data_IF_470033043683
#
_entry.id   IF_470033043683
#
_cell.length_a   1.000
_cell.length_b   1.000
_cell.length_c   1.000
_cell.angle_alpha   90.00
_cell.angle_beta   90.00
_cell.angle_gamma   90.00
#
_symmetry.space_group_name_H-M   'P 1'
#
loop_
_entity.id
_entity.type
_entity.pdbx_description
1 polymer ?
#
# COMPACT_ATOMS: atom_id res chain seq x y z
N UNK A 1 -41.64 2.06 44.98
CA UNK A 1 -42.69 1.61 44.00
C UNK A 1 -42.68 2.18 42.82
N UNK A 2 -42.29 3.21 42.58
CA UNK A 2 -41.95 4.52 41.49
C UNK A 2 -40.84 4.06 40.39
N UNK A 3 -39.95 3.68 40.61
CA UNK A 3 -38.95 2.79 39.89
C UNK A 3 -38.91 2.21 38.43
N UNK A 4 -39.87 1.18 38.78
CA UNK A 4 -40.15 0.18 37.87
C UNK A 4 -41.10 0.44 36.35
N UNK A 5 -42.27 1.57 36.74
CA UNK A 5 -42.92 2.29 35.64
C UNK A 5 -42.46 3.24 34.75
N UNK A 6 -41.24 3.69 35.44
CA UNK A 6 -40.23 4.58 34.28
C UNK A 6 -39.24 4.02 33.34
N UNK A 7 -39.13 2.65 33.63
CA UNK A 7 -38.67 1.87 32.62
C UNK A 7 -39.01 1.55 31.69
N UNK A 8 -40.35 1.52 31.45
CA UNK A 8 -41.41 1.25 30.66
C UNK A 8 -41.56 1.72 29.07
N UNK A 9 -41.58 3.19 29.55
CA UNK A 9 -41.76 4.38 28.33
C UNK A 9 -40.08 4.67 27.63
N UNK A 10 -38.79 4.25 28.74
CA UNK A 10 -37.65 4.28 28.35
C UNK A 10 -37.08 3.73 27.38
N UNK A 11 -38.04 2.19 27.78
CA UNK A 11 -38.12 1.22 26.49
C UNK A 11 -38.62 1.13 25.50
N UNK A 12 -40.35 1.90 25.55
CA UNK A 12 -40.82 2.55 24.48
C UNK A 12 -40.16 3.38 23.51
N UNK A 13 -39.64 4.48 24.12
CA UNK A 13 -38.35 5.48 23.20
C UNK A 13 -37.34 5.16 23.00
N UNK A 14 -36.72 3.80 23.70
CA UNK A 14 -35.01 3.71 22.65
C UNK A 14 -35.05 2.30 22.06
N UNK A 15 -36.09 1.84 22.68
CA UNK A 15 -35.99 0.11 21.68
C UNK A 15 -37.14 -0.30 20.80
N UNK A 16 -36.96 -0.69 20.41
CA UNK A 16 -38.05 -1.48 19.08
C UNK A 16 -39.62 -1.51 20.05
N UNK A 17 -40.32 -0.53 18.95
CA UNK A 17 -41.80 -0.41 19.53
C UNK A 17 -42.90 -1.66 19.38
N UNK A 18 -42.32 -2.50 18.21
CA UNK A 18 -42.95 -3.71 17.98
C UNK A 18 -42.67 -4.82 19.31
N UNK A 19 -41.07 -4.08 19.95
CA UNK A 19 -41.12 -5.23 20.72
C UNK A 19 -42.16 -5.21 22.16
N UNK A 20 -42.05 -3.67 22.40
CA UNK A 20 -42.47 -3.47 24.22
C UNK A 20 -44.16 -3.79 23.72
N UNK A 21 -44.49 -3.63 22.67
CA UNK A 21 -45.96 -4.20 22.54
C UNK A 21 -46.18 -5.39 22.97
N UNK A 22 -45.18 -6.61 22.08
CA UNK A 22 -45.22 -8.12 22.34
C UNK A 22 -45.07 -8.27 24.18
N UNK A 23 -44.17 -7.31 24.35
CA UNK A 23 -44.16 -7.49 26.38
C UNK A 23 -45.28 -7.41 27.27
N UNK A 24 -45.91 -5.75 26.69
CA UNK A 24 -47.12 -5.83 27.16
C UNK A 24 -48.74 -6.69 27.10
N UNK A 25 -48.81 -7.28 25.73
CA UNK A 25 -49.71 -8.31 25.78
C UNK A 25 -50.10 -9.49 26.79
N UNK A 26 -51.16 -9.35 26.70
CA UNK A 26 -51.79 -10.56 27.63
C UNK A 26 -51.03 -10.11 29.52
N UNK A 27 -50.71 -8.79 29.61
CA UNK A 27 -50.46 -8.49 31.37
C UNK A 27 -51.81 -8.06 31.85
N UNK A 28 -52.06 -8.32 32.64
CA UNK A 28 -52.70 -7.93 33.92
C UNK A 28 -52.29 -6.36 34.03
N UNK A 29 -53.37 -5.33 33.94
CA UNK A 29 -53.56 -4.22 34.88
C UNK A 29 -54.46 -3.86 35.77
N UNK A 30 -54.31 -3.00 36.27
CA UNK A 30 -55.44 -2.59 37.41
C UNK A 30 -55.67 -1.26 37.21
N UNK A 31 -56.70 -1.02 37.22
CA UNK A 31 -57.55 0.90 37.22
C UNK A 31 -58.28 1.21 38.05
N UNK A 32 -57.82 1.94 39.00
CA UNK A 32 -58.68 2.40 39.91
C UNK A 32 -59.86 2.40 39.86
N UNK A 33 -60.15 2.87 38.89
CA UNK A 33 -61.89 3.38 38.38
C UNK A 33 -62.83 1.34 38.05
N UNK A 34 -61.59 1.08 37.22
CA UNK A 34 -62.06 -0.36 36.38
C UNK A 34 -61.74 -1.78 37.11
N UNK A 35 -61.27 -1.72 37.74
CA UNK A 35 -60.32 -2.87 38.24
C UNK A 35 -59.43 -3.55 38.04
N UNK A 36 -59.29 -4.84 37.77
CA UNK A 36 -58.07 -5.29 36.91
C UNK A 36 -58.79 -5.75 35.64
N UNK A 37 -57.90 -5.99 34.53
CA UNK A 37 -57.83 -5.88 33.50
C UNK A 37 -57.09 -6.64 32.57
N UNK A 38 -57.10 -7.19 31.21
CA UNK A 38 -55.98 -7.65 30.51
C UNK A 38 -55.80 -6.69 29.21
N UNK A 39 -54.59 -6.50 28.81
CA UNK A 39 -54.09 -5.84 27.84
C UNK A 39 -54.19 -6.38 26.28
N UNK A 40 -55.34 -6.11 25.87
CA UNK A 40 -56.01 -7.66 24.51
C UNK A 40 -55.44 -7.02 23.34
N UNK A 41 -55.22 -5.56 23.39
CA UNK A 41 -54.02 -5.30 22.15
C UNK A 41 -52.87 -3.97 22.07
N UNK A 42 -51.98 -3.73 21.59
CA UNK A 42 -51.06 -2.58 21.79
C UNK A 42 -51.13 -2.41 20.62
N UNK A 43 -51.59 -0.80 20.40
CA UNK A 43 -51.31 -0.03 18.83
C UNK A 43 -50.04 1.06 18.79
N UNK A 44 -49.56 0.26 18.53
CA UNK A 44 -47.85 1.00 18.26
C UNK A 44 -47.98 2.40 18.10
N UNK A 45 -48.48 2.91 16.69
CA UNK A 45 -48.42 3.84 16.40
C UNK A 45 -48.85 5.02 17.23
N UNK A 46 -49.76 4.69 17.63
CA UNK A 46 -50.45 5.77 18.66
C UNK A 46 -50.27 5.72 20.24
N UNK A 47 -49.06 4.49 20.43
CA UNK A 47 -49.03 3.96 21.85
C UNK A 47 -50.61 4.09 22.49
N UNK A 48 -51.23 2.66 22.11
CA UNK A 48 -52.31 2.64 23.01
C UNK A 48 -52.22 1.15 23.44
N UNK A 49 -52.48 1.30 24.87
CA UNK A 49 -53.54 -0.34 25.16
C UNK A 49 -54.69 -0.30 24.87
N UNK A 50 -55.28 -1.05 23.94
CA UNK A 50 -56.74 -1.87 24.14
C UNK A 50 -56.68 -2.86 25.38
N UNK A 51 -57.53 -2.71 26.33
CA UNK A 51 -57.75 -2.99 27.86
C UNK A 51 -58.78 -3.70 28.05
N UNK A 52 -58.94 -4.69 28.04
CA UNK A 52 -60.29 -5.78 28.37
C UNK A 52 -60.70 -5.76 29.98
N UNK A 53 -61.21 -4.75 30.62
CA UNK A 53 -62.18 -4.99 32.08
C UNK A 53 -63.04 -5.87 31.97
N UNK A 54 -63.79 -6.67 33.36
CA UNK A 54 -64.70 -7.34 32.87
C UNK A 54 -66.67 -6.87 32.91
N UNK A 55 -66.65 -5.53 32.63
CA UNK A 55 -67.68 -5.19 32.43
C UNK A 55 -67.54 -4.04 31.06
N UNK A 56 -66.15 -4.07 30.83
CA UNK A 56 -66.00 -2.74 29.20
C UNK A 56 -64.50 -3.03 28.92
N UNK A 57 -64.62 -2.37 27.69
CA UNK A 57 -62.93 -2.77 27.09
C UNK A 57 -62.91 -1.10 26.85
N UNK A 58 -61.50 -0.62 27.07
CA UNK A 58 -61.33 0.83 27.39
C UNK A 58 -59.75 0.97 26.58
N UNK A 59 -59.69 2.04 25.87
CA UNK A 59 -58.30 2.50 25.57
C UNK A 59 -57.23 3.68 26.16
N UNK A 60 -56.34 3.28 26.43
CA UNK A 60 -55.28 4.03 27.57
C UNK A 60 -54.03 4.57 26.75
N UNK A 61 -53.42 5.73 26.63
CA UNK A 61 -52.14 5.57 26.54
C UNK A 61 -50.94 5.11 27.28
N UNK A 62 -50.08 4.37 26.23
CA UNK A 62 -49.29 3.30 27.00
C UNK A 62 -48.61 4.16 28.72
N UNK A 63 -48.24 5.57 28.67
CA UNK A 63 -47.73 6.63 29.33
C UNK A 63 -48.74 6.44 30.78
N UNK A 64 -49.98 5.82 30.39
CA UNK A 64 -50.72 5.55 31.64
C UNK A 64 -50.52 4.85 32.51
N UNK A 65 -49.53 3.91 32.16
CA UNK A 65 -48.44 2.94 32.74
C UNK A 65 -47.56 3.38 34.27
N UNK A 66 -47.02 4.63 33.20
CA UNK A 66 -45.75 5.46 34.46
C UNK A 66 -46.48 6.44 34.96
N UNK A 67 -47.22 6.95 34.59
CA UNK A 67 -47.98 8.19 35.92
C UNK A 67 -49.12 7.27 36.53
N UNK A 68 -48.98 6.39 37.04
CA UNK A 68 -49.37 5.55 37.89
C UNK A 68 -51.18 5.47 37.37
N UNK A 69 -51.78 5.72 36.77
CA UNK A 69 -52.66 5.70 36.26
C UNK A 69 -53.48 4.26 36.00
N UNK A 70 -52.55 3.35 35.27
CA UNK A 70 -52.54 1.86 35.54
C UNK A 70 -51.45 0.88 36.08
N UNK A 71 -51.82 0.29 36.99
CA UNK A 71 -50.64 -0.54 37.64
C UNK A 71 -50.45 -1.68 37.19
N UNK A 72 -49.16 -2.15 36.40
CA UNK A 72 -49.30 -3.73 36.25
C UNK A 72 -49.21 -4.47 37.48
N UNK A 73 -50.32 -5.93 36.91
CA UNK A 73 -49.99 -6.73 38.45
C UNK A 73 -49.43 -8.06 38.47
N UNK A 74 -49.48 -8.14 37.34
CA UNK A 74 -48.40 -9.54 36.64
C UNK A 74 -47.07 -9.14 36.87
N UNK A 75 -46.21 -10.13 37.30
CA UNK A 75 -44.44 -10.00 37.73
C UNK A 75 -43.90 -10.50 36.07
N UNK A 76 -44.92 -10.88 35.11
CA UNK A 76 -44.44 -11.23 33.91
C UNK A 76 -43.87 -10.49 33.07
N UNK A 77 -44.02 -9.32 33.20
CA UNK A 77 -43.75 -8.51 32.06
C UNK A 77 -42.04 -8.25 32.21
N UNK A 78 -41.85 -7.99 33.64
CA UNK A 78 -40.13 -7.89 34.23
C UNK A 78 -39.74 -9.07 34.02
N UNK A 79 -39.94 -10.15 34.34
CA UNK A 79 -39.82 -11.65 33.77
C UNK A 79 -39.04 -11.60 32.37
N UNK A 80 -40.29 -11.22 31.39
CA UNK A 80 -40.11 -11.19 30.06
C UNK A 80 -39.07 -10.28 29.63
N UNK A 81 -39.07 -9.28 29.78
CA UNK A 81 -37.98 -8.21 30.26
C UNK A 81 -36.60 -8.15 30.54
N UNK A 82 -36.39 -9.25 31.46
CA UNK A 82 -35.01 -9.67 32.08
C UNK A 82 -34.54 -10.88 30.76
N UNK A 83 -35.55 -11.68 30.55
CA UNK A 83 -35.18 -12.60 29.64
C UNK A 83 -34.29 -11.96 28.28
N UNK A 84 -35.18 -10.88 28.03
CA UNK A 84 -35.57 -10.30 26.67
C UNK A 84 -33.18 -9.25 26.81
N UNK A 85 -33.33 -8.32 28.36
CA UNK A 85 -31.96 -8.41 28.17
C UNK A 85 -31.18 -9.15 28.08
N UNK A 86 -31.05 -10.46 28.51
CA UNK A 86 -30.46 -11.50 28.57
C UNK A 86 -29.77 -11.81 27.33
N UNK A 87 -30.66 -12.14 26.54
CA UNK A 87 -30.54 -12.49 25.34
C UNK A 87 -30.09 -11.53 24.10
N UNK A 88 -30.22 -10.27 24.35
CA UNK A 88 -29.61 -9.34 23.78
C UNK A 88 -28.10 -9.06 23.92
N UNK A 89 -27.56 -9.39 25.34
CA UNK A 89 -26.92 -9.13 26.14
C UNK A 89 -25.17 -10.52 25.16
N UNK A 90 -26.40 -11.59 25.21
CA UNK A 90 -25.85 -12.78 24.04
C UNK A 90 -25.78 -12.50 22.75
N UNK A 91 -26.51 -11.96 22.39
CA UNK A 91 -26.52 -11.59 20.47
C UNK A 91 -25.39 -10.69 20.84
N UNK A 92 -25.40 -9.96 21.51
CA UNK A 92 -24.27 -8.47 21.39
C UNK A 92 -22.40 -9.55 21.59
N UNK A 93 -22.60 -10.00 22.30
CA UNK A 93 -21.38 -11.23 22.76
C UNK A 93 -20.68 -12.14 21.50
N UNK A 94 -22.00 -12.52 20.99
CA UNK A 94 -21.85 -13.25 19.73
C UNK A 94 -21.14 -12.49 18.69
N UNK A 95 -21.95 -11.57 17.91
CA UNK A 95 -21.61 -10.75 17.34
C UNK A 95 -19.83 -9.59 17.75
N UNK A 96 -19.71 -9.52 18.76
CA UNK A 96 -18.01 -9.26 18.79
C UNK A 96 -17.59 -10.39 18.82
N UNK A 97 -17.70 -11.73 19.07
CA UNK A 97 -16.90 -12.89 18.97
C UNK A 97 -16.45 -13.31 17.70
N UNK A 98 -17.75 -12.90 16.74
CA UNK A 98 -17.98 -13.30 15.03
C UNK A 98 -17.05 -12.05 14.32
N UNK A 99 -16.49 -11.00 15.25
CA UNK A 99 -16.02 -10.14 14.49
C UNK A 99 -14.73 -10.44 14.69
N UNK A 100 -14.29 -10.72 15.88
CA UNK A 100 -12.44 -10.89 16.02
C UNK A 100 -12.38 -12.43 15.64
N UNK A 101 -13.36 -13.41 14.99
CA UNK A 101 -12.72 -14.38 14.05
C UNK A 101 -13.10 -13.92 13.00
N UNK A 102 -13.52 -12.79 12.45
CA UNK A 102 -14.04 -12.67 10.73
C UNK A 102 -11.98 -11.55 10.63
N UNK A 103 -11.72 -10.50 11.94
CA UNK A 103 -10.84 -10.25 11.60
C UNK A 103 -9.31 -11.04 11.98
N UNK A 104 -9.87 -12.10 12.67
CA UNK A 104 -8.37 -13.03 12.67
C UNK A 104 -8.12 -13.84 11.33
N UNK A 105 -9.54 -13.92 10.56
CA UNK A 105 -9.13 -14.63 9.35
C UNK A 105 -9.03 -13.87 7.95
N UNK A 106 -9.36 -12.70 8.18
CA UNK A 106 -8.31 -11.38 7.44
C UNK A 106 -7.30 -11.33 7.34
N UNK A 107 -6.61 -11.03 8.81
CA UNK A 107 -5.28 -11.11 8.91
C UNK A 107 -4.82 -12.41 8.22
N UNK A 108 -4.85 -13.45 8.41
CA UNK A 108 -4.20 -14.80 7.68
C UNK A 108 -4.12 -14.77 6.81
N UNK A 109 -5.46 -14.15 5.69
CA UNK A 109 -5.59 -14.01 4.14
C UNK A 109 -4.44 -13.32 3.91
N UNK A 110 -4.57 -11.90 4.63
CA UNK A 110 -3.18 -10.67 3.95
C UNK A 110 -1.50 -11.67 4.65
N UNK A 111 -1.60 -12.19 5.31
CA UNK A 111 0.19 -12.90 5.50
C UNK A 111 0.28 -13.46 4.39
N UNK A 112 -1.09 -14.93 4.15
CA UNK A 112 -0.99 -15.54 3.32
C UNK A 112 -0.70 -14.77 1.19
N UNK A 113 -1.64 -13.84 1.16
CA UNK A 113 -1.36 -12.93 0.03
C UNK A 113 -0.19 -12.71 0.03
N UNK A 114 0.82 -11.64 0.95
CA UNK A 114 1.92 -11.33 1.00
C UNK A 114 2.70 -13.04 0.59
N UNK A 115 2.87 -13.88 1.55
CA UNK A 115 3.65 -15.03 0.80
C UNK A 115 3.40 -15.11 -0.15
N UNK A 116 2.30 -15.24 -0.88
CA UNK A 116 1.86 -16.01 -2.52
C UNK A 116 2.75 -14.43 -3.02
N UNK A 117 3.09 -13.35 -3.06
CA UNK A 117 3.45 -12.24 -3.95
C UNK A 117 4.75 -12.74 -3.66
N UNK A 118 5.66 -12.32 -1.97
CA UNK A 118 6.89 -12.84 -2.33
C UNK A 118 7.37 -13.78 -2.90
N UNK A 119 6.91 -15.49 -2.82
CA UNK A 119 7.17 -16.71 -3.88
C UNK A 119 7.33 -16.19 -5.20
N UNK A 120 6.04 -15.74 -5.78
CA UNK A 120 6.08 -15.30 -7.33
C UNK A 120 7.18 -13.86 -7.40
N UNK A 121 7.35 -13.40 -6.85
CA UNK A 121 9.19 -12.16 -7.05
C UNK A 121 9.98 -13.06 -6.90
N UNK A 122 10.34 -13.92 -5.82
CA UNK A 122 11.37 -14.31 -6.13
C UNK A 122 11.48 -15.46 -7.33
N UNK A 123 10.64 -16.16 -7.77
CA UNK A 123 10.43 -17.06 -8.90
C UNK A 123 10.77 -16.11 -10.54
N UNK A 124 10.24 -14.95 -10.07
CA UNK A 124 10.03 -13.83 -11.33
C UNK A 124 11.70 -13.43 -11.29
N UNK A 125 12.27 -12.61 -10.45
CA UNK A 125 13.88 -12.56 -9.98
C UNK A 125 14.47 -13.57 -10.76
N UNK A 126 14.44 -14.63 -10.48
CA UNK A 126 14.95 -16.13 -10.74
C UNK A 126 14.68 -16.15 -12.63
N UNK A 127 13.80 -15.73 -13.36
CA UNK A 127 13.90 -15.81 -14.41
C UNK A 127 14.35 -14.69 -15.15
N UNK A 128 14.57 -13.33 -14.38
CA UNK A 128 15.18 -12.03 -15.01
C UNK A 128 17.15 -12.58 -14.72
N UNK A 129 17.50 -13.17 -14.20
CA UNK A 129 18.84 -13.35 -13.61
C UNK A 129 19.24 -14.42 -14.86
N UNK A 130 18.47 -15.54 -15.03
CA UNK A 130 18.15 -16.78 -15.82
C UNK A 130 18.61 -15.70 -17.46
N UNK A 131 17.67 -15.48 -17.19
CA UNK A 131 17.67 -14.40 -18.68
C UNK A 131 19.16 -13.81 -19.15
N UNK A 132 19.24 -12.80 -18.05
CA UNK A 132 20.39 -11.61 -18.28
C UNK A 132 21.52 -12.70 -18.56
N UNK A 133 21.95 -13.75 -17.73
CA UNK A 133 23.19 -14.60 -17.77
C UNK A 133 23.27 -15.20 -19.12
N UNK A 134 22.06 -15.88 -19.50
CA UNK A 134 22.11 -16.46 -21.07
C UNK A 134 22.58 -15.19 -22.04
N UNK A 135 21.70 -13.93 -22.19
CA UNK A 135 22.58 -13.00 -22.98
C UNK A 135 23.35 -12.32 -22.57
N UNK A 136 24.67 -12.75 -21.66
CA UNK A 136 25.79 -11.99 -20.97
C UNK A 136 25.62 -10.61 -20.33
N UNK A 137 24.36 -10.38 -19.90
CA UNK A 137 24.35 -8.98 -19.13
C UNK A 137 24.86 -9.04 -18.00
N UNK A 138 25.93 -8.61 -17.90
CA UNK A 138 27.22 -8.24 -16.48
C UNK A 138 26.75 -6.91 -15.56
N UNK A 139 26.23 -6.69 -16.28
CA UNK A 139 26.44 -5.05 -15.96
C UNK A 139 25.71 -3.93 -16.36
N UNK A 140 25.17 -3.16 -15.16
CA UNK A 140 24.40 -2.00 -15.44
C UNK A 140 25.27 -0.79 -15.33
N UNK A 141 25.00 0.28 -16.75
CA UNK A 141 26.01 1.22 -16.77
C UNK A 141 25.54 2.85 -16.56
N UNK A 142 26.18 3.33 -15.48
CA UNK A 142 25.60 5.01 -15.20
C UNK A 142 27.07 5.49 -15.42
N UNK A 143 26.60 6.83 -16.73
CA UNK A 143 27.59 7.92 -16.84
C UNK A 143 27.37 9.33 -15.94
N UNK A 144 28.14 9.97 -15.58
CA UNK A 144 28.45 10.63 -14.38
C UNK A 144 29.16 11.77 -14.56
N UNK A 145 29.45 12.69 -13.90
CA UNK A 145 30.30 13.97 -14.09
C UNK A 145 31.44 13.25 -13.17
N UNK A 146 32.56 13.69 -13.13
CA UNK A 146 33.59 12.84 -12.22
C UNK A 146 33.57 13.74 -10.41
N UNK A 147 32.96 14.84 -10.94
CA UNK A 147 32.50 15.44 -9.59
C UNK A 147 32.01 14.84 -8.27
N UNK A 148 31.00 13.61 -9.22
CA UNK A 148 30.76 12.79 -8.11
C UNK A 148 31.05 11.54 -7.65
N UNK A 149 32.11 11.22 -8.60
CA UNK A 149 32.85 10.07 -8.21
C UNK A 149 32.93 10.09 -6.57
N UNK A 150 33.77 10.81 -5.66
CA UNK A 150 34.15 10.84 -4.75
C UNK A 150 32.86 10.43 -3.69
N UNK A 151 31.81 11.04 -3.58
CA UNK A 151 30.60 10.70 -3.04
C UNK A 151 30.08 9.82 -3.52
N UNK A 152 29.91 9.19 -4.61
CA UNK A 152 29.60 7.70 -5.24
C UNK A 152 30.30 6.48 -4.44
N UNK A 153 31.42 6.75 -4.51
CA UNK A 153 32.80 5.62 -3.70
C UNK A 153 32.18 5.77 -2.42
N UNK A 154 32.29 6.53 -1.60
CA UNK A 154 32.36 6.78 -0.47
C UNK A 154 30.57 6.51 0.31
N UNK A 155 29.61 6.87 -0.45
CA UNK A 155 28.23 6.31 -0.02
C UNK A 155 27.39 6.03 -1.04
N UNK A 156 27.68 5.34 -2.28
CA UNK A 156 27.22 4.66 -2.98
C UNK A 156 26.61 5.70 -3.82
N UNK A 157 25.49 5.44 -5.21
CA UNK A 157 24.79 5.77 -6.41
C UNK A 157 23.39 6.53 -5.33
N UNK A 158 23.45 7.48 -5.28
CA UNK A 158 21.55 7.79 -4.88
C UNK A 158 20.83 8.47 -6.29
N UNK A 159 19.53 8.32 -5.58
CA UNK A 159 18.68 8.96 -6.33
C UNK A 159 18.61 11.07 -6.40
N UNK A 160 18.25 11.26 -7.44
CA UNK A 160 18.38 13.21 -6.77
C UNK A 160 17.14 13.18 -5.80
N UNK A 161 16.17 12.65 -5.58
CA UNK A 161 15.92 12.60 -4.19
C UNK A 161 16.47 13.15 -2.84
N UNK A 162 17.06 11.88 -2.98
CA UNK A 162 18.37 11.23 -1.76
C UNK A 162 19.22 12.27 -1.74
N UNK A 163 19.59 12.30 -2.60
CA UNK A 163 21.16 13.62 -2.87
C UNK A 163 20.37 15.25 -2.50
N UNK A 164 19.09 15.59 -2.49
CA UNK A 164 18.92 16.78 -2.57
C UNK A 164 18.39 16.87 -1.12
N UNK A 165 17.95 15.85 -0.68
CA UNK A 165 17.38 16.10 1.06
C UNK A 165 18.56 15.51 1.98
N UNK A 166 20.04 15.10 1.42
CA UNK A 166 21.06 15.04 2.16
C UNK A 166 21.94 16.22 1.86
N UNK A 167 21.69 17.46 1.22
CA UNK A 167 22.41 18.70 0.83
C UNK A 167 23.87 18.08 0.01
N UNK A 168 23.83 16.39 -0.38
CA UNK A 168 25.39 16.40 -0.95
C UNK A 168 25.40 17.34 -2.38
N UNK A 169 26.33 18.00 -2.94
CA UNK A 169 27.10 19.00 -3.93
C UNK A 169 26.78 17.95 -4.97
N UNK A 170 26.07 18.05 -5.99
CA UNK A 170 25.94 17.00 -7.04
C UNK A 170 26.06 17.41 -8.54
N UNK A 171 26.89 17.00 -9.20
CA UNK A 171 26.35 17.65 -11.09
C UNK A 171 24.85 16.69 -11.44
N UNK A 172 24.06 17.31 -11.82
CA UNK A 172 23.29 16.41 -12.37
C UNK A 172 23.26 16.56 -14.16
N UNK A 173 23.31 15.65 -14.77
CA UNK A 173 23.79 15.25 -16.06
C UNK A 173 22.13 16.02 -16.96
N UNK A 174 20.96 15.19 -16.45
CA UNK A 174 19.83 15.95 -17.26
C UNK A 174 18.77 16.72 -15.86
N UNK A 175 18.98 17.76 -15.93
CA UNK A 175 18.06 18.94 -15.13
C UNK A 175 16.66 19.23 -15.22
N UNK A 176 16.40 18.62 -16.34
CA UNK A 176 14.80 18.74 -16.56
C UNK A 176 14.03 17.59 -16.09
N UNK A 177 14.71 16.63 -16.29
CA UNK A 177 14.33 14.99 -15.43
C UNK A 177 11.99 14.88 -15.66
N UNK A 178 12.22 14.97 -17.13
CA UNK A 178 11.07 14.86 -17.86
C UNK A 178 10.28 13.81 -17.25
N UNK A 179 10.89 12.69 -17.08
CA UNK A 179 10.50 11.23 -16.38
C UNK A 179 9.68 11.43 -15.19
N UNK A 180 9.90 12.67 -14.42
CA UNK A 180 9.46 12.49 -12.78
C UNK A 180 9.64 11.71 -11.60
N UNK A 181 10.56 10.93 -12.26
CA UNK A 181 10.80 9.34 -11.52
C UNK A 181 12.57 10.25 -10.60
N UNK A 182 11.96 11.07 -9.38
CA UNK A 182 13.24 11.86 -9.08
C UNK A 182 14.05 10.58 -7.87
N UNK A 183 13.18 9.80 -7.03
CA UNK A 183 13.40 8.24 -6.61
C UNK A 183 13.83 7.48 -6.94
N UNK A 184 14.45 7.48 -8.19
CA UNK A 184 15.12 6.32 -9.30
C UNK A 184 16.39 7.34 -9.90
N UNK A 185 17.15 6.21 -10.04
CA UNK A 185 18.65 6.50 -10.59
C UNK A 185 18.26 5.36 -12.03
N UNK A 186 19.09 6.08 -13.16
CA UNK A 186 18.84 5.90 -14.40
C UNK A 186 19.70 5.00 -14.79
N UNK A 187 20.06 3.99 -15.34
CA UNK A 187 21.05 3.44 -16.04
C UNK A 187 20.71 2.85 -17.25
N UNK A 188 22.19 2.47 -17.84
CA UNK A 188 22.05 1.74 -19.55
C UNK A 188 22.39 0.31 -19.36
N UNK A 189 21.62 -0.59 -20.63
CA UNK A 189 22.11 -1.55 -20.94
C UNK A 189 23.80 -1.73 -21.09
N UNK A 190 24.62 -2.17 -20.44
CA UNK A 190 25.70 -2.47 -21.07
C UNK A 190 26.50 -2.21 -21.81
N UNK A 191 26.03 -1.62 -22.84
CA UNK A 191 26.93 -0.61 -24.25
C UNK A 191 27.31 0.99 -23.74
N UNK A 192 28.66 0.88 -23.23
CA UNK A 192 29.17 2.28 -22.79
C UNK A 192 29.26 3.11 -24.19
N UNK A 193 28.75 2.52 -25.30
CA UNK A 193 29.60 3.34 -26.95
C UNK A 193 28.01 4.33 -27.11
N UNK A 194 27.22 4.50 -26.18
CA UNK A 194 26.24 5.04 -26.48
C UNK A 194 26.04 6.75 -27.13
N UNK A 195 25.56 7.30 -27.79
CA UNK A 195 25.29 8.98 -28.66
C UNK A 195 25.10 9.79 -26.89
N UNK A 196 24.90 9.07 -26.19
CA UNK A 196 24.57 9.74 -24.69
C UNK A 196 26.01 10.68 -24.14
N UNK A 197 27.05 9.68 -24.08
CA UNK A 197 28.45 9.98 -23.83
C UNK A 197 29.07 10.87 -24.48
N UNK A 198 28.18 11.17 -26.02
CA UNK A 198 29.08 12.20 -26.81
C UNK A 198 28.11 13.23 -26.52
N UNK A 199 26.57 13.19 -26.66
CA UNK A 199 25.90 14.44 -26.14
C UNK A 199 26.24 15.29 -24.79
N UNK A 200 26.30 14.52 -23.85
CA UNK A 200 26.91 15.13 -22.81
C UNK A 200 28.05 15.82 -22.77
N UNK A 201 28.89 15.28 -23.38
CA UNK A 201 30.72 15.40 -23.21
C UNK A 201 30.55 17.12 -24.22
N UNK A 202 29.90 17.21 -25.20
CA UNK A 202 29.57 18.58 -25.96
C UNK A 202 29.04 19.18 -25.55
N UNK A 203 27.54 19.21 -24.44
CA UNK A 203 26.93 20.22 -23.90
C UNK A 203 27.24 20.54 -22.49
N UNK A 204 28.65 20.27 -21.75
CA UNK A 204 29.48 20.54 -21.19
C UNK A 204 30.95 20.05 -20.87
N UNK A 205 31.78 21.01 -22.26
CA UNK A 205 32.68 20.41 -22.50
C UNK A 205 33.54 20.82 -21.31
N UNK A 206 33.34 21.79 -20.69
CA UNK A 206 34.08 22.01 -19.18
C UNK A 206 34.13 21.00 -18.14
N UNK A 207 33.75 20.06 -18.10
CA UNK A 207 33.18 18.58 -16.83
C UNK A 207 33.90 17.48 -17.46
N UNK A 208 34.83 17.10 -16.67
CA UNK A 208 34.93 15.78 -16.95
C UNK A 208 34.63 14.68 -16.64
N UNK A 209 34.30 13.48 -17.20
CA UNK A 209 33.21 12.79 -16.73
C UNK A 209 34.09 11.51 -16.63
N UNK A 210 33.05 10.21 -15.96
CA UNK A 210 33.71 9.15 -15.25
C UNK A 210 32.49 7.96 -16.38
N UNK A 211 32.60 6.71 -16.20
CA UNK A 211 31.62 5.66 -16.59
C UNK A 211 31.47 4.58 -15.65
N UNK A 212 30.82 4.43 -14.70
CA UNK A 212 30.39 3.43 -14.04
C UNK A 212 30.08 2.09 -14.20
N UNK A 213 30.53 0.66 -13.89
CA UNK A 213 29.59 -0.65 -14.39
C UNK A 213 29.31 -0.99 -12.97
N UNK A 214 27.97 -1.12 -12.96
CA UNK A 214 27.38 -1.91 -11.18
C UNK A 214 26.81 -3.48 -11.86
N UNK A 215 27.47 -4.41 -10.62
CA UNK A 215 27.19 -5.81 -10.72
C UNK A 215 25.37 -5.88 -10.82
N UNK A 216 25.27 -6.42 -12.29
CA UNK A 216 23.62 -6.11 -12.86
C UNK A 216 22.74 -7.35 -11.90
N UNK A 217 23.32 -8.54 -11.38
CA UNK A 217 22.86 -9.52 -10.77
C UNK A 217 22.74 -9.17 -9.17
N UNK A 218 23.44 -8.31 -8.36
CA UNK A 218 23.41 -7.92 -7.03
C UNK A 218 22.36 -6.78 -7.21
N UNK A 219 22.27 -5.79 -8.18
CA UNK A 219 21.09 -4.74 -8.44
C UNK A 219 19.20 -5.62 -8.54
N UNK A 220 19.41 -6.44 -9.48
CA UNK A 220 18.44 -7.40 -9.50
C UNK A 220 18.15 -8.23 -8.24
N UNK A 221 18.77 -8.67 -7.80
CA UNK A 221 18.52 -9.51 -6.88
C UNK A 221 18.10 -8.71 -5.45
N UNK A 222 18.39 -7.48 -4.93
CA UNK A 222 18.27 -6.82 -4.15
C UNK A 222 17.94 -5.57 -4.17
N UNK A 223 17.54 -4.83 -5.26
CA UNK A 223 16.56 -3.54 -5.42
C UNK A 223 15.06 -3.67 -6.27
N UNK A 224 14.52 -2.40 -6.20
CA UNK A 224 13.30 -2.62 -6.98
C UNK A 224 13.95 -1.78 -7.96
N UNK A 225 13.40 -2.96 -9.43
CA UNK A 225 14.00 -2.11 -10.92
C UNK A 225 12.72 -2.18 -12.04
N UNK A 226 13.03 -1.19 -12.62
CA UNK A 226 11.87 -1.02 -13.53
C UNK A 226 12.93 -1.21 -15.15
N UNK A 227 12.20 -1.73 -16.42
CA UNK A 227 12.81 -1.88 -17.11
C UNK A 227 12.17 -1.32 -18.70
N UNK A 228 12.79 -0.35 -18.93
CA UNK A 228 12.17 0.94 -20.21
C UNK A 228 12.65 0.32 -21.39
N UNK A 229 11.87 0.15 -22.22
CA UNK A 229 11.95 -0.28 -23.66
C UNK A 229 12.56 0.65 -24.42
N UNK A 230 12.30 1.98 -23.71
CA UNK A 230 13.09 3.15 -24.56
C UNK A 230 13.50 4.15 -23.68
N UNK A 231 13.15 5.78 -23.61
CA UNK A 231 14.07 6.60 -22.84
C UNK A 231 12.84 7.37 -21.92
N UNK A 232 13.02 6.70 -20.30
CA UNK A 232 11.38 7.04 -19.89
C UNK A 232 10.85 8.36 -20.00
N UNK A 233 11.60 9.65 -20.81
CA UNK A 233 10.89 10.34 -20.96
C UNK A 233 10.23 10.79 -21.58
N UNK A 234 10.29 9.41 -22.95
CA UNK A 234 9.45 9.28 -23.67
C UNK A 234 7.55 9.54 -23.17
N UNK A 235 6.96 10.05 -23.69
CA UNK A 235 5.59 10.57 -23.60
C UNK A 235 4.73 9.19 -23.54
N UNK A 236 5.00 8.06 -24.40
CA UNK A 236 4.35 6.85 -24.11
C UNK A 236 4.85 6.02 -23.30
N UNK A 237 5.99 6.11 -22.81
CA UNK A 237 6.33 5.21 -21.07
C UNK A 237 6.60 5.96 -19.53
N UNK A 238 6.13 7.61 -20.07
CA UNK A 238 5.92 8.38 -18.52
C UNK A 238 4.31 7.92 -18.24
N UNK A 239 4.32 7.25 -18.56
CA UNK A 239 2.50 7.21 -18.46
C UNK A 239 2.33 6.14 -17.94
N UNK A 240 3.23 5.15 -18.02
CA UNK A 240 2.95 3.56 -17.79
C UNK A 240 3.47 3.25 -16.24
N UNK A 241 2.53 2.92 -15.35
CA UNK A 241 2.66 2.61 -14.07
C UNK A 241 3.58 1.83 -14.02
N UNK A 242 4.73 2.43 -12.64
CA UNK A 242 6.21 1.41 -12.30
C UNK A 242 5.98 0.10 -12.35
N UNK A 243 4.70 -0.79 -11.89
CA UNK A 243 4.73 -1.94 -11.59
C UNK A 243 4.36 -2.72 -12.87
N UNK A 244 4.33 -2.15 -14.39
CA UNK A 244 3.95 -2.73 -15.34
C UNK A 244 5.38 -2.62 -15.94
N UNK A 245 6.33 -2.19 -15.70
CA UNK A 245 7.96 -1.69 -16.03
C UNK A 245 8.62 -2.94 -15.38
N UNK A 246 8.02 -3.29 -14.20
CA UNK A 246 8.72 -4.16 -13.31
C UNK A 246 8.64 -5.89 -13.81
N UNK A 247 9.86 -6.74 -13.19
CA UNK A 247 9.72 -8.29 -13.63
C UNK A 247 10.07 -8.90 -14.89
N UNK A 248 9.69 -9.97 -15.45
CA UNK A 248 10.55 -10.60 -16.11
C UNK A 248 10.04 -10.59 -17.52
N UNK A 249 8.69 -10.14 -17.70
CA UNK A 249 7.77 -9.98 -18.97
C UNK A 249 8.50 -8.18 -19.14
N UNK A 250 8.93 -7.31 -18.46
CA UNK A 250 9.20 -6.24 -18.88
C UNK A 250 10.76 -6.24 -19.13
N UNK A 251 12.01 -6.76 -18.70
CA UNK A 251 13.14 -7.46 -19.09
C UNK A 251 13.21 -7.93 -20.83
N UNK A 252 11.86 -8.47 -20.96
CA UNK A 252 11.52 -9.49 -22.27
C UNK A 252 11.78 -8.04 -23.20
N UNK A 253 10.32 -7.40 -23.22
CA UNK A 253 10.25 -6.65 -23.68
C UNK A 253 11.44 -5.65 -23.63
N UNK A 254 12.18 -4.96 -23.03
CA UNK A 254 13.27 -4.33 -22.86
C UNK A 254 14.46 -4.89 -23.92
N UNK A 255 14.77 -5.93 -23.89
CA UNK A 255 15.46 -7.25 -24.55
C UNK A 255 14.88 -7.10 -26.45
N UNK A 256 14.02 -7.32 -26.37
CA UNK A 256 13.44 -7.12 -27.83
C UNK A 256 13.50 -5.75 -28.26
N UNK A 257 13.41 -4.89 -27.52
CA UNK A 257 13.34 -3.45 -28.00
C UNK A 257 14.73 -3.12 -28.54
N UNK A 258 15.89 -3.47 -27.81
CA UNK A 258 17.23 -3.05 -27.64
C UNK A 258 17.88 -4.16 -28.63
N UNK A 259 17.73 -5.46 -29.29
CA UNK A 259 18.48 -6.41 -29.67
C UNK A 259 17.91 -6.56 -31.45
N UNK A 260 17.13 -5.85 -31.60
CA UNK A 260 16.66 -6.16 -32.87
C UNK A 260 16.24 -7.89 -33.46
N UNK A 261 15.55 -7.95 -34.73
CA UNK A 261 15.28 -9.39 -35.22
C UNK A 261 16.77 -9.50 -35.74
N UNK A 262 17.54 -8.41 -36.52
CA UNK A 262 19.29 -8.48 -36.69
C UNK A 262 20.20 -8.27 -35.24
N UNK A 263 20.59 -8.90 -35.04
CA UNK A 263 21.91 -8.39 -34.34
C UNK A 263 22.87 -7.46 -33.62
N UNK A 264 22.59 -6.19 -35.44
CA UNK A 264 23.08 -5.14 -35.89
C UNK A 264 22.77 -3.98 -35.42
N UNK A 265 21.68 -3.36 -35.04
CA UNK A 265 20.90 -2.60 -34.71
C UNK A 265 20.83 -2.47 -33.26
N UNK A 266 21.18 -1.76 -32.59
CA UNK A 266 21.06 -1.34 -30.83
C UNK A 266 19.99 -0.06 -31.52
N UNK A 267 19.03 -0.25 -30.97
CA UNK A 267 18.18 1.50 -30.63
C UNK A 267 18.43 1.29 -29.55
N UNK A 268 19.37 3.07 -28.97
CA UNK A 268 20.05 3.17 -28.29
C UNK A 268 19.99 4.25 -27.28
N UNK A 269 18.37 3.84 -26.94
CA UNK A 269 17.87 4.63 -25.69
C UNK A 269 17.20 3.79 -24.47
N UNK A 270 17.21 2.44 -24.24
CA UNK A 270 16.35 2.03 -23.46
C UNK A 270 17.42 2.28 -22.09
N UNK A 271 16.45 2.36 -20.60
CA UNK A 271 16.64 2.70 -19.55
C UNK A 271 16.40 1.37 -18.72
N UNK A 272 17.54 1.48 -17.75
CA UNK A 272 16.82 0.48 -16.36
C UNK A 272 17.06 1.91 -14.93
N UNK A 273 15.88 1.49 -14.36
CA UNK A 273 15.51 2.22 -13.88
C UNK A 273 15.57 1.89 -12.16
N UNK A 274 16.50 2.31 -11.14
CA UNK A 274 16.26 1.52 -9.86
C UNK A 274 16.45 2.44 -8.72
N UNK A 275 15.35 2.18 -7.79
CA UNK A 275 15.55 3.07 -6.51
C UNK A 275 16.16 3.42 -5.57
N UNK A 276 16.08 4.04 -5.09
CA UNK A 276 16.54 4.79 -3.58
C UNK A 276 18.80 4.61 -4.16
N UNK A 277 19.02 3.90 -3.28
CA UNK A 277 20.67 3.89 -3.28
C UNK A 277 21.04 2.45 -3.63
N UNK A 278 22.24 2.53 -4.86
CA UNK A 278 22.98 1.04 -5.00
C UNK A 278 24.26 1.53 -4.18
N UNK A 279 24.47 0.93 -3.72
CA UNK A 279 25.42 0.57 -2.82
C UNK A 279 26.80 0.55 -3.73
N UNK A 280 27.79 1.38 -2.97
CA UNK A 280 29.31 1.52 -3.60
C UNK A 280 30.12 0.03 -4.03
N UNK A 281 29.63 -0.95 -2.91
CA UNK A 281 30.14 -2.61 -3.39
C UNK A 281 29.33 -2.94 -4.49
N UNK A 282 28.83 -2.28 -4.91
CA UNK A 282 28.10 -3.10 -6.81
C UNK A 282 29.16 -2.16 -7.25
N UNK A 283 29.70 -1.19 -7.17
CA UNK A 283 30.64 -0.77 -8.33
C UNK A 283 31.65 -2.11 -8.45
N UNK A 284 31.53 -2.48 -10.05
CA UNK A 284 32.67 -3.23 -10.41
C UNK A 284 33.61 -3.02 -11.21
N UNK A 285 33.75 -1.95 -12.29
CA UNK A 285 34.44 -1.14 -12.74
C UNK A 285 33.80 0.48 -12.76
N UNK A 286 35.16 1.21 -12.78
CA UNK A 286 35.07 2.62 -12.96
C UNK A 286 36.10 3.25 -14.28
N UNK A 287 35.66 3.87 -15.38
CA UNK A 287 36.07 4.05 -16.53
C UNK A 287 36.61 5.55 -16.34
N UNK A 288 37.96 5.49 -17.10
CA UNK A 288 38.30 7.81 -17.03
C UNK A 288 38.30 7.54 -18.74
N UNK A 289 37.98 8.72 -19.12
CA UNK A 289 39.03 8.69 -20.26
C UNK A 289 40.11 9.54 -20.75
N UNK A 290 40.73 10.15 -19.28
CA UNK A 290 41.61 10.55 -18.86
C UNK A 290 42.73 10.08 -18.22
N UNK A 291 43.24 9.17 -18.59
CA UNK A 291 44.77 9.05 -18.08
C UNK A 291 45.35 9.43 -16.83
N UNK A 292 45.75 10.00 -17.24
CA UNK A 292 46.59 10.77 -15.88
C UNK A 292 45.25 10.79 -14.67
N UNK A 293 43.95 11.32 -14.83
CA UNK A 293 42.79 11.42 -13.52
C UNK A 293 42.54 9.73 -13.45
N UNK A 294 42.75 9.01 -13.84
CA UNK A 294 43.01 7.46 -13.40
C UNK A 294 44.06 7.30 -12.49
N UNK A 295 45.59 7.70 -13.33
CA UNK A 295 46.71 7.48 -12.48
C UNK A 295 46.41 8.78 -11.08
N UNK A 296 45.60 9.57 -10.69
CA UNK A 296 45.66 9.94 -9.75
C UNK A 296 44.25 9.66 -8.88
N UNK A 297 43.11 9.05 -9.51
CA UNK A 297 41.89 8.06 -8.78
C UNK A 297 42.87 6.82 -8.07
N UNK A 298 43.64 6.46 -8.32
CA UNK A 298 44.69 5.24 -8.45
C UNK A 298 44.97 5.20 -6.61
N UNK A 299 46.10 6.93 -7.07
CA UNK A 299 46.54 7.25 -5.71
C UNK A 299 45.85 7.32 -4.65
N UNK A 300 44.84 8.24 -4.93
CA UNK A 300 43.57 8.53 -3.83
C UNK A 300 43.15 7.04 -3.39
N UNK A 301 42.93 6.49 -3.85
CA UNK A 301 42.36 5.13 -3.77
C UNK A 301 42.49 3.59 -4.00
N UNK A 302 43.94 3.78 -3.55
CA UNK A 302 44.79 1.90 -4.19
C UNK A 302 44.22 0.72 -3.53
N UNK A 303 43.37 0.73 -3.00
CA UNK A 303 42.25 -0.42 -2.32
C UNK A 303 41.63 -0.73 -3.65
N UNK A 304 40.95 0.51 -4.68
CA UNK A 304 40.60 -0.36 -5.52
C UNK A 304 40.78 -0.35 -7.04
N UNK A 305 42.02 -0.03 -7.02
CA UNK A 305 43.18 -0.51 -8.16
C UNK A 305 42.18 -1.57 -9.25
N UNK A 306 42.18 -2.54 -8.74
CA UNK A 306 41.42 -3.25 -9.78
C UNK A 306 40.19 -2.47 -10.25
N UNK A 307 39.40 -2.19 -9.95
CA UNK A 307 38.26 -1.52 -10.47
C UNK A 307 38.23 -0.31 -11.21
N UNK A 308 39.30 0.27 -11.55
CA UNK A 308 39.91 1.23 -12.25
C UNK A 308 40.08 1.38 -13.65
N UNK A 309 39.69 1.56 -14.61
CA UNK A 309 40.78 1.45 -15.64
C UNK A 309 40.32 3.06 -16.83
N UNK A 310 40.70 2.34 -18.11
CA UNK A 310 41.28 3.58 -19.12
C UNK A 310 39.78 3.15 -20.32
N UNK A 311 39.39 4.32 -20.57
CA UNK A 311 38.65 3.96 -22.06
C UNK A 311 39.60 5.11 -23.03
N UNK A 312 40.19 4.55 -23.90
CA UNK A 312 40.93 5.55 -24.97
C UNK A 312 39.57 5.93 -25.96
N UNK A 313 40.22 7.47 -26.17
CA UNK A 313 39.51 8.08 -26.78
C UNK A 313 39.48 7.85 -28.15
N UNK A 314 38.09 7.65 -28.89
CA UNK A 314 37.89 7.05 -30.46
C UNK A 314 38.61 7.85 -31.96
#
# INVERSE_FOLDING_TARGET
MNHNHREIYLYMEIADKQFVAELLLEETVYHKKYGEGVVCDVIIDDQRLDISFQDCDKLFKVDAIENGFLRLVSNTYYAKLEEYKNRQKKEEYALEYLKAIYAEAQEKKRKYDQKIKEELRVQDRKKILQEMAKRNIKYFVHFTSLRNLDSIISQGLMSRKNILNKGIDADFNDNSRLDNHLDAISFSLSSIDGPLNYVFSQKYPDRQWVVLYFNAEKIVSSKDVAFFPGNAANHELRVIPWEDLTGYNALCNLLEYTMGPDSNVTITQTEIMVKDLVEADYIEKIKFYNKQLLDEYRTIYPEMEDVFGYIPAR
#
